data_IF_913443632058
#
_entry.id   IF_913443632058
#
_cell.length_a   1.000
_cell.length_b   1.000
_cell.length_c   1.000
_cell.angle_alpha   90.00
_cell.angle_beta   90.00
_cell.angle_gamma   90.00
#
_symmetry.space_group_name_H-M   'P 1'
#
loop_
_entity.id
_entity.type
_entity.pdbx_description
1 polymer ?
#
# COMPACT_ATOMS: atom_id res chain seq x y z
N UNK A 1 25.31 -15.12 17.87
CA UNK A 1 25.63 -15.69 16.23
C UNK A 1 25.18 -14.97 15.12
N UNK A 2 24.93 -13.92 14.51
CA UNK A 2 23.94 -13.41 13.31
C UNK A 2 24.99 -13.57 11.62
N UNK A 3 24.25 -14.61 11.34
CA UNK A 3 24.86 -15.20 10.05
C UNK A 3 25.23 -14.06 9.60
N UNK A 4 25.85 -14.04 8.60
CA UNK A 4 26.51 -12.82 7.77
C UNK A 4 25.05 -12.93 6.54
N UNK A 5 24.26 -12.36 6.20
CA UNK A 5 23.13 -11.89 5.10
C UNK A 5 23.63 -12.29 4.17
N UNK A 6 23.96 -13.12 3.32
CA UNK A 6 24.52 -13.13 1.80
C UNK A 6 24.80 -12.10 1.25
N UNK A 7 25.36 -11.31 0.59
CA UNK A 7 25.36 -10.02 -0.02
C UNK A 7 24.03 -10.39 -1.61
N UNK A 8 23.83 -11.25 -1.27
CA UNK A 8 22.50 -11.27 -2.42
C UNK A 8 21.94 -12.78 -2.09
N UNK A 9 20.47 -12.42 -1.80
CA UNK A 9 19.57 -13.57 -1.30
C UNK A 9 19.55 -14.88 -2.17
N UNK A 10 19.60 -15.62 -2.29
CA UNK A 10 19.72 -17.03 -3.31
C UNK A 10 17.78 -17.51 -2.99
N UNK A 11 17.62 -18.06 -4.80
CA UNK A 11 16.19 -18.35 -4.38
C UNK A 11 15.58 -19.38 -3.53
N UNK A 12 16.54 -20.11 -2.89
CA UNK A 12 16.33 -21.23 -1.95
C UNK A 12 16.03 -20.14 -0.36
N UNK A 13 16.86 -19.47 -0.52
CA UNK A 13 16.73 -18.50 0.49
C UNK A 13 15.47 -17.56 0.97
N UNK A 14 15.23 -17.30 -0.54
CA UNK A 14 14.08 -16.66 -0.35
C UNK A 14 13.15 -17.41 -0.04
N UNK A 15 12.76 -18.78 -0.84
CA UNK A 15 11.75 -19.85 -0.54
C UNK A 15 11.74 -20.32 0.96
N UNK A 16 12.83 -20.45 1.92
CA UNK A 16 13.13 -21.01 3.10
C UNK A 16 12.59 -19.88 3.83
N UNK A 17 12.57 -18.21 3.60
CA UNK A 17 12.30 -17.17 4.43
C UNK A 17 10.50 -16.67 4.46
N UNK A 18 10.29 -17.25 3.40
CA UNK A 18 8.81 -17.01 2.71
C UNK A 18 8.14 -17.98 3.55
N UNK A 19 8.50 -19.70 3.62
CA UNK A 19 8.23 -20.56 4.39
C UNK A 19 8.35 -20.72 5.76
N UNK A 20 9.35 -20.02 6.60
CA UNK A 20 9.49 -19.59 7.74
C UNK A 20 8.49 -18.54 8.12
N UNK A 21 8.41 -17.02 7.84
CA UNK A 21 7.55 -16.27 8.11
C UNK A 21 6.07 -16.57 7.89
N UNK A 22 5.78 -17.35 7.09
CA UNK A 22 4.56 -17.60 6.60
C UNK A 22 3.98 -18.94 7.70
N UNK A 23 5.09 -19.73 7.96
CA UNK A 23 4.52 -20.66 9.25
C UNK A 23 4.40 -19.75 10.73
N UNK A 24 5.60 -19.26 10.79
CA UNK A 24 5.43 -18.32 12.15
C UNK A 24 3.96 -17.69 11.80
N UNK A 25 3.76 -16.74 10.84
CA UNK A 25 2.46 -15.93 11.22
C UNK A 25 1.70 -16.91 11.06
N UNK A 26 0.99 -17.82 10.81
CA UNK A 26 -0.13 -19.19 11.04
C UNK A 26 -0.10 -19.46 12.61
N UNK A 27 1.24 -19.31 12.99
CA UNK A 27 1.19 -19.85 14.64
C UNK A 27 0.63 -18.75 14.98
N UNK A 28 0.76 -17.21 15.02
CA UNK A 28 0.34 -16.33 15.95
C UNK A 28 -1.16 -15.75 15.29
N UNK A 29 -1.71 -15.93 14.70
CA UNK A 29 -3.20 -16.00 14.09
C UNK A 29 -3.66 -17.34 14.89
N UNK A 30 -3.01 -18.44 14.71
CA UNK A 30 -4.13 -19.94 15.57
C UNK A 30 -4.17 -19.29 16.99
N UNK A 31 -2.75 -18.22 17.71
CA UNK A 31 -3.08 -18.44 18.74
C UNK A 31 -4.08 -17.01 19.24
N UNK A 32 -4.15 -15.58 18.81
CA UNK A 32 -4.82 -14.35 18.57
C UNK A 32 -6.12 -15.62 18.38
N UNK A 33 -6.51 -16.24 17.39
CA UNK A 33 -8.03 -17.27 17.07
C UNK A 33 -8.41 -17.54 18.56
N UNK A 34 -8.13 -18.51 18.83
CA UNK A 34 -8.30 -19.44 20.17
C UNK A 34 -8.49 -18.42 21.63
N UNK A 35 -7.46 -17.23 21.33
CA UNK A 35 -7.94 -16.09 22.63
C UNK A 35 -8.88 -15.02 22.37
N UNK A 36 -9.75 -15.10 21.18
CA UNK A 36 -10.79 -14.14 20.87
C UNK A 36 -11.62 -15.44 21.02
N UNK A 37 -11.90 -16.84 20.61
CA UNK A 37 -13.00 -17.70 20.85
C UNK A 37 -12.98 -18.20 22.55
N UNK A 38 -11.53 -17.86 23.00
CA UNK A 38 -11.99 -18.41 24.61
C UNK A 38 -12.21 -17.04 25.13
N UNK A 39 -12.24 -15.85 25.14
CA UNK A 39 -12.64 -14.36 25.47
C UNK A 39 -14.58 -14.06 25.15
N UNK A 40 -14.44 -14.89 23.98
CA UNK A 40 -16.65 -15.14 24.26
C UNK A 40 -17.42 -16.20 24.34
N UNK A 41 -16.30 -17.14 24.77
CA UNK A 41 -17.37 -18.10 25.29
C UNK A 41 -17.23 -18.11 27.29
N UNK A 42 -16.32 -17.50 27.93
CA UNK A 42 -16.70 -17.10 29.31
C UNK A 42 -16.39 -15.48 29.23
N UNK A 43 -17.09 -14.94 29.48
CA UNK A 43 -17.01 -13.72 29.66
C UNK A 43 -16.61 -12.90 30.67
N UNK A 44 -17.01 -13.69 31.85
CA UNK A 44 -16.70 -13.41 33.05
C UNK A 44 -15.75 -14.14 34.07
N UNK A 45 -14.59 -14.86 33.24
CA UNK A 45 -13.45 -14.99 33.45
C UNK A 45 -12.31 -14.37 32.61
N UNK A 46 -11.60 -13.72 33.05
CA UNK A 46 -10.08 -13.48 32.56
C UNK A 46 -9.46 -14.78 31.89
N UNK A 47 -8.97 -15.17 30.78
CA UNK A 47 -8.99 -15.92 30.02
C UNK A 47 -7.19 -15.72 29.90
N UNK A 48 -6.40 -16.48 31.25
CA UNK A 48 -5.25 -16.46 31.51
C UNK A 48 -4.25 -17.12 30.32
N UNK A 49 -4.13 -16.48 29.22
CA UNK A 49 -3.09 -16.89 27.99
C UNK A 49 -2.17 -16.61 28.85
N UNK A 50 -1.21 -17.15 28.10
CA UNK A 50 0.65 -17.19 28.00
C UNK A 50 0.81 -15.66 27.61
N UNK A 51 0.73 -15.34 27.87
CA UNK A 51 1.42 -13.51 27.69
C UNK A 51 2.91 -13.93 26.54
N UNK A 52 3.78 -14.13 27.57
CA UNK A 52 4.91 -14.60 27.69
C UNK A 52 5.33 -15.11 26.17
N UNK A 53 4.68 -16.57 25.97
CA UNK A 53 4.44 -16.77 24.15
C UNK A 53 3.85 -15.66 23.31
N UNK A 54 2.70 -15.66 23.97
CA UNK A 54 2.26 -14.56 22.37
C UNK A 54 3.21 -13.33 22.29
N UNK A 55 3.79 -12.72 23.24
CA UNK A 55 5.07 -12.02 22.76
C UNK A 55 6.17 -11.86 22.19
N UNK A 56 6.22 -13.12 22.82
CA UNK A 56 7.87 -14.28 21.55
C UNK A 56 7.55 -14.39 20.17
N UNK A 57 6.33 -14.85 20.51
CA UNK A 57 6.03 -15.31 18.82
C UNK A 57 5.62 -13.90 18.27
N UNK A 58 4.84 -12.80 18.64
CA UNK A 58 4.86 -11.25 18.00
C UNK A 58 6.23 -10.71 17.55
N UNK A 59 7.25 -11.29 18.87
CA UNK A 59 8.37 -10.22 18.46
C UNK A 59 9.27 -11.04 17.32
N UNK A 60 8.95 -12.61 16.74
CA UNK A 60 9.93 -13.21 15.97
C UNK A 60 9.34 -13.05 14.69
N UNK A 61 7.81 -12.70 14.59
CA UNK A 61 6.95 -12.35 13.27
C UNK A 61 7.48 -10.58 13.11
N UNK A 62 7.54 -9.78 13.88
CA UNK A 62 8.13 -8.86 13.67
C UNK A 62 9.20 -8.57 13.03
N UNK A 63 10.48 -9.44 13.18
CA UNK A 63 11.50 -9.25 13.18
C UNK A 63 11.76 -10.24 11.67
N UNK A 64 11.18 -11.15 11.40
CA UNK A 64 10.98 -11.77 10.24
C UNK A 64 10.25 -10.82 9.28
N UNK A 65 8.81 -10.07 9.69
CA UNK A 65 8.26 -9.34 8.46
C UNK A 65 9.47 -7.89 8.10
N UNK A 66 9.88 -7.35 9.33
CA UNK A 66 11.03 -6.35 9.32
C UNK A 66 12.27 -6.53 8.21
N UNK A 67 12.67 -7.94 8.68
CA UNK A 67 14.18 -8.51 8.03
C UNK A 67 13.24 -8.52 6.04
N UNK A 68 12.37 -9.02 6.06
CA UNK A 68 11.61 -9.20 4.96
C UNK A 68 11.34 -8.08 3.96
N UNK A 69 10.44 -7.15 4.43
CA UNK A 69 10.61 -6.02 3.99
C UNK A 69 11.98 -5.27 3.76
N UNK A 70 13.09 -5.34 4.49
CA UNK A 70 14.30 -4.39 4.28
C UNK A 70 14.70 -5.45 2.81
N UNK A 71 14.87 -6.14 2.85
CA UNK A 71 15.68 -7.63 1.99
C UNK A 71 14.78 -7.64 0.21
N UNK A 72 13.29 -7.26 0.27
CA UNK A 72 12.20 -6.78 -0.48
C UNK A 72 12.65 -5.27 -0.94
N UNK A 73 12.68 -4.56 -0.39
CA UNK A 73 12.88 -3.46 -0.73
C UNK A 73 14.58 -2.77 -1.53
N UNK A 74 15.51 -3.15 -0.61
CA UNK A 74 16.97 -3.29 -1.16
C UNK A 74 16.75 -4.20 -2.49
N UNK A 75 16.07 -5.38 -2.67
CA UNK A 75 16.22 -5.92 -3.95
C UNK A 75 15.51 -5.08 -5.17
N UNK A 76 14.72 -4.43 -4.39
CA UNK A 76 13.38 -3.65 -5.48
C UNK A 76 14.21 -2.05 -6.00
N UNK A 77 15.13 -1.94 -5.42
CA UNK A 77 16.07 -0.77 -4.90
C UNK A 77 17.82 -1.01 -6.07
N UNK A 78 17.58 -2.27 -6.56
CA UNK A 78 18.88 -2.86 -7.33
C UNK A 78 18.83 -2.19 -8.37
N UNK A 79 19.48 -1.73 -8.99
CA UNK A 79 19.97 -0.90 -10.53
C UNK A 79 19.69 -1.99 -11.62
N UNK A 80 19.65 -3.30 -11.19
CA UNK A 80 20.32 -4.45 -12.19
C UNK A 80 20.16 -5.81 -11.48
N UNK A 81 18.72 -6.04 -11.31
CA UNK A 81 18.58 -7.50 -11.13
C UNK A 81 17.14 -8.20 -12.28
N UNK A 82 16.59 -7.45 -13.28
CA UNK A 82 15.35 -7.79 -13.94
C UNK A 82 16.08 -8.50 -15.07
N UNK A 83 17.50 -8.17 -15.78
CA UNK A 83 18.11 -8.91 -17.23
C UNK A 83 18.86 -10.19 -16.60
N UNK A 84 19.70 -9.76 -15.53
CA UNK A 84 20.89 -11.35 -15.19
C UNK A 84 19.18 -12.80 -15.02
N UNK A 85 18.55 -11.91 -13.97
CA UNK A 85 17.68 -13.26 -12.95
C UNK A 85 16.63 -14.00 -14.05
N UNK A 86 16.01 -12.90 -15.05
CA UNK A 86 15.26 -13.41 -16.16
C UNK A 86 15.67 -14.76 -16.74
N UNK A 87 17.42 -14.75 -17.20
CA UNK A 87 17.54 -15.61 -18.01
C UNK A 87 18.00 -17.12 -16.95
N UNK A 88 18.07 -17.16 -15.59
CA UNK A 88 18.16 -17.87 -14.97
C UNK A 88 16.79 -18.38 -14.09
N UNK A 89 15.84 -17.99 -14.03
CA UNK A 89 14.68 -17.99 -13.07
C UNK A 89 13.13 -17.97 -14.04
N UNK A 90 13.13 -19.28 -14.61
CA UNK A 90 11.00 -19.73 -15.08
C UNK A 90 9.81 -18.49 -13.90
N UNK A 91 10.63 -19.00 -12.31
CA UNK A 91 9.38 -18.62 -11.26
C UNK A 91 10.02 -17.27 -10.43
N UNK A 92 10.79 -16.58 -10.95
CA UNK A 92 11.19 -16.00 -10.26
C UNK A 92 10.25 -14.63 -9.76
N UNK A 93 9.12 -14.03 -10.62
CA UNK A 93 8.34 -13.61 -10.61
C UNK A 93 7.08 -13.80 -9.51
N UNK A 94 7.12 -15.31 -9.79
CA UNK A 94 6.24 -15.73 -8.68
C UNK A 94 6.65 -16.25 -7.57
N UNK A 95 8.11 -15.95 -7.48
CA UNK A 95 8.87 -16.25 -5.74
C UNK A 95 8.65 -14.85 -5.13
N UNK A 96 8.85 -13.68 -6.35
CA UNK A 96 8.96 -12.47 -5.41
C UNK A 96 7.46 -11.71 -5.25
N UNK A 97 6.40 -12.31 -5.95
CA UNK A 97 4.77 -11.99 -5.20
C UNK A 97 4.85 -12.78 -4.05
N UNK A 98 5.05 -14.02 -3.95
CA UNK A 98 4.68 -15.32 -2.57
C UNK A 98 5.14 -14.63 -1.87
N UNK A 99 6.40 -13.47 -1.57
CA UNK A 99 7.45 -12.71 -0.87
C UNK A 99 6.67 -11.30 -0.36
N UNK A 100 6.15 -10.82 -1.27
CA UNK A 100 5.48 -9.60 -1.09
C UNK A 100 3.84 -9.60 -0.23
N UNK A 101 2.81 -10.77 -1.11
CA UNK A 101 2.35 -11.28 -0.49
C UNK A 101 1.73 -11.48 1.20
N UNK A 102 3.07 -12.52 1.52
CA UNK A 102 3.70 -13.07 2.84
C UNK A 102 4.21 -11.44 3.81
N UNK A 103 4.17 -11.14 3.13
CA UNK A 103 4.97 -9.61 3.99
C UNK A 103 3.90 -8.72 4.68
N UNK A 104 3.16 -8.69 3.35
CA UNK A 104 2.20 -8.13 3.49
C UNK A 104 1.12 -8.60 4.28
N UNK A 105 0.78 -9.96 4.59
CA UNK A 105 -0.07 -10.43 5.01
C UNK A 105 0.28 -10.30 6.85
N UNK A 106 1.80 -10.42 7.01
CA UNK A 106 2.67 -10.53 8.07
C UNK A 106 2.14 -9.22 9.07
N UNK A 107 2.30 -7.56 8.29
CA UNK A 107 2.14 -6.14 8.35
C UNK A 107 0.53 -6.13 8.70
N UNK A 108 -0.42 -6.92 7.94
CA UNK A 108 -1.50 -6.28 7.53
C UNK A 108 -2.51 -6.95 8.39
N UNK A 109 -2.43 -7.86 9.06
CA UNK A 109 -3.43 -9.21 9.67
C UNK A 109 -2.82 -9.59 10.68
N UNK A 110 -1.76 -10.29 11.00
CA UNK A 110 -0.84 -11.02 11.95
C UNK A 110 -0.38 -10.26 13.30
N UNK A 111 0.48 -9.09 12.66
CA UNK A 111 1.06 -7.75 13.64
C UNK A 111 -0.10 -6.66 13.94
N UNK A 112 -0.76 -5.99 13.51
CA UNK A 112 -2.36 -5.34 12.90
C UNK A 112 -3.29 -6.24 14.18
N UNK A 113 -3.62 -7.59 14.21
CA UNK A 113 -4.40 -8.16 15.46
C UNK A 113 -3.54 -8.38 16.73
N UNK A 114 -2.29 -8.49 16.62
CA UNK A 114 -1.16 -8.31 18.02
C UNK A 114 -1.43 -6.91 18.74
N UNK A 115 -1.50 -5.68 17.72
CA UNK A 115 -1.26 -4.38 18.47
C UNK A 115 -2.57 -3.94 18.96
N UNK A 116 -3.38 -4.84 18.53
CA UNK A 116 -4.73 -4.04 18.68
C UNK A 116 -4.69 -4.87 19.93
N UNK A 117 -4.15 -5.95 20.19
CA UNK A 117 -4.91 -6.70 21.62
C UNK A 117 -3.98 -6.00 22.43
N UNK A 118 -2.90 -5.46 22.22
CA UNK A 118 -2.13 -4.49 23.02
C UNK A 118 -2.41 -3.10 23.34
N UNK A 119 -3.44 -2.53 22.76
CA UNK A 119 -3.13 -0.89 22.76
C UNK A 119 -2.52 -0.57 22.44
N UNK A 120 -1.51 -0.89 21.61
CA UNK A 120 -0.11 -0.16 20.78
C UNK A 120 -0.74 0.47 19.13
N UNK A 121 -1.10 1.64 19.18
CA UNK A 121 -1.94 2.17 18.37
C UNK A 121 -0.52 2.19 17.27
N UNK A 122 0.33 2.95 17.98
CA UNK A 122 1.44 3.78 17.30
C UNK A 122 2.15 2.44 16.02
N UNK A 123 2.59 1.06 16.98
CA UNK A 123 2.88 0.17 16.18
C UNK A 123 2.21 -0.73 15.24
N UNK A 124 0.68 -0.65 15.47
CA UNK A 124 -0.47 -0.94 14.68
C UNK A 124 -0.23 -0.38 13.39
N UNK A 125 -0.11 1.29 13.30
CA UNK A 125 -0.14 2.34 12.29
C UNK A 125 1.36 2.04 11.34
N UNK A 126 2.44 1.84 12.40
CA UNK A 126 3.55 1.30 11.35
C UNK A 126 3.26 -0.03 10.90
N UNK A 127 2.68 -0.61 11.02
CA UNK A 127 2.27 -2.14 9.93
C UNK A 127 1.72 -1.71 8.94
N UNK A 128 0.56 -1.54 9.48
CA UNK A 128 0.09 -0.85 8.24
C UNK A 128 0.24 0.01 7.01
N UNK A 129 1.59 0.56 7.39
CA UNK A 129 2.12 1.61 6.50
C UNK A 129 2.75 1.21 5.42
N UNK A 130 3.15 -0.14 6.66
CA UNK A 130 4.55 -1.05 6.13
C UNK A 130 3.73 -2.33 5.02
N UNK A 131 2.42 -2.83 5.44
CA UNK A 131 1.74 -3.02 4.25
C UNK A 131 1.65 -2.51 3.14
N UNK A 132 0.71 -1.22 3.35
CA UNK A 132 0.30 -0.46 2.08
C UNK A 132 1.79 -0.10 1.21
N UNK A 133 2.32 0.38 1.59
CA UNK A 133 4.05 0.57 0.80
C UNK A 133 4.50 -1.42 0.21
N UNK A 134 4.33 -2.15 0.50
CA UNK A 134 4.54 -3.73 0.16
C UNK A 134 3.51 -4.01 -0.90
N UNK A 135 2.18 -3.52 -1.08
CA UNK A 135 1.26 -3.66 -1.91
C UNK A 135 1.35 -2.85 -3.01
N UNK A 136 1.82 -1.61 -2.09
CA UNK A 136 2.23 -0.25 -3.70
C UNK A 136 3.45 -1.20 -4.30
N UNK A 137 4.69 -1.90 -4.27
CA UNK A 137 5.16 -2.72 -5.10
C UNK A 137 4.81 -3.61 -5.90
N UNK A 138 3.54 -3.93 -5.72
CA UNK A 138 3.21 -4.69 -6.40
C UNK A 138 2.96 -3.98 -7.95
N UNK A 139 1.76 -2.81 -7.89
CA UNK A 139 1.46 -2.63 -8.52
C UNK A 139 2.85 -1.59 -9.75
N UNK A 140 3.82 -1.35 -9.20
CA UNK A 140 5.03 -1.38 -9.96
C UNK A 140 5.41 -1.73 -10.18
N UNK A 141 5.42 -3.27 -10.67
CA UNK A 141 5.92 -4.25 -11.05
C UNK A 141 5.20 -4.94 -12.44
N UNK A 142 5.63 -4.96 -13.62
CA UNK A 142 5.03 -5.34 -14.91
C UNK A 142 4.19 -6.34 -14.76
N UNK A 143 3.13 -6.27 -15.26
CA UNK A 143 1.82 -7.09 -15.12
C UNK A 143 2.00 -8.74 -15.94
N UNK A 144 3.40 -8.85 -16.49
CA UNK A 144 3.97 -9.93 -17.07
C UNK A 144 4.38 -10.68 -15.80
N UNK A 145 4.74 -10.51 -14.93
CA UNK A 145 5.37 -11.20 -13.75
C UNK A 145 4.31 -11.30 -12.91
N UNK A 146 3.07 -11.21 -13.17
CA UNK A 146 1.59 -11.49 -12.35
C UNK A 146 1.15 -12.59 -13.36
N UNK A 147 1.61 -14.07 -13.01
CA UNK A 147 0.42 -14.43 -13.91
C UNK A 147 -0.49 -15.24 -12.50
N UNK A 148 -1.76 -14.20 -12.11
CA UNK A 148 -2.55 -14.48 -11.00
C UNK A 148 -3.53 -15.30 -11.17
N UNK A 149 -3.83 -16.64 -12.41
CA UNK A 149 -4.31 -17.56 -12.27
C UNK A 149 -3.64 -18.98 -11.89
N UNK A 150 -2.11 -19.05 -11.43
CA UNK A 150 -1.58 -19.95 -11.30
C UNK A 150 -0.73 -19.38 -9.48
N UNK A 151 -2.38 -19.37 -8.80
CA UNK A 151 -1.95 -18.59 -7.11
C UNK A 151 -1.19 -18.73 -6.92
N UNK A 152 0.13 -18.40 -6.53
CA UNK A 152 1.41 -18.84 -5.51
C UNK A 152 0.52 -19.35 -3.95
N UNK A 153 -0.49 -18.27 -3.98
CA UNK A 153 -1.07 -19.00 -2.26
C UNK A 153 -1.51 -20.42 -2.39
N UNK A 154 -1.52 -21.08 -3.51
CA UNK A 154 -1.41 -22.84 -2.92
C UNK A 154 -0.49 -23.33 -2.75
N UNK A 155 1.00 -23.37 -3.52
CA UNK A 155 2.22 -24.46 -3.85
C UNK A 155 2.76 -23.54 -2.52
N UNK A 156 3.04 -22.25 -1.94
CA UNK A 156 3.44 -22.30 -0.88
C UNK A 156 3.22 -22.48 0.50
N UNK A 157 2.01 -23.51 0.73
CA UNK A 157 1.31 -23.20 1.87
C UNK A 157 0.01 -24.75 2.09
N UNK A 158 0.32 -25.70 1.74
CA UNK A 158 -0.39 -26.90 2.13
C UNK A 158 0.10 -27.37 4.20
N UNK A 159 -0.78 -25.97 4.33
CA UNK A 159 -1.36 -26.93 5.59
C UNK A 159 -1.10 -25.97 7.19
N UNK A 160 -1.01 -24.67 7.19
CA UNK A 160 -0.60 -24.06 8.60
C UNK A 160 -1.26 -22.51 8.46
N UNK A 161 -2.45 -22.13 7.90
CA UNK A 161 -3.37 -21.09 8.16
C UNK A 161 -4.47 -21.00 7.18
N UNK A 162 -6.17 -20.96 7.59
CA UNK A 162 -6.82 -20.92 6.07
C UNK A 162 -6.94 -19.26 6.28
N UNK A 163 -6.73 -18.57 7.39
CA UNK A 163 -6.86 -16.71 7.19
C UNK A 163 -5.67 -16.47 6.26
N UNK A 164 -4.60 -17.23 5.85
CA UNK A 164 -3.40 -16.91 5.15
C UNK A 164 -3.60 -17.25 3.47
N UNK A 165 -4.68 -18.48 3.54
CA UNK A 165 -5.23 -18.94 2.23
C UNK A 165 -6.14 -17.70 1.52
N UNK A 166 -7.03 -17.71 2.75
CA UNK A 166 -8.10 -16.42 2.38
C UNK A 166 -7.55 -15.26 2.48
N UNK A 167 -6.62 -14.72 3.00
CA UNK A 167 -5.80 -13.76 2.69
C UNK A 167 -5.45 -13.40 1.43
N UNK A 168 -4.69 -14.31 1.11
CA UNK A 168 -4.00 -14.61 -0.35
C UNK A 168 -5.32 -14.79 -1.41
N UNK A 169 -6.44 -15.17 -1.19
CA UNK A 169 -7.15 -15.67 -2.45
C UNK A 169 -7.95 -14.25 -2.69
N UNK A 170 -8.57 -14.02 -1.50
CA UNK A 170 -9.07 -12.21 -1.71
C UNK A 170 -8.59 -11.30 -1.85
N UNK A 171 -7.52 -11.13 -1.59
CA UNK A 171 -6.04 -9.83 -1.41
C UNK A 171 -5.42 -9.68 -2.66
N UNK A 172 -4.84 -10.63 -3.23
CA UNK A 172 -3.51 -10.81 -3.75
C UNK A 172 -3.99 -12.04 -5.15
N UNK A 173 -5.33 -11.19 -5.94
CA UNK A 173 -5.64 -12.29 -7.19
C UNK A 173 -5.88 -11.48 -8.55
N UNK A 174 -5.70 -10.24 -8.19
CA UNK A 174 -5.66 -8.25 -9.41
C UNK A 174 -5.34 -7.85 -8.67
N UNK A 175 -5.23 -6.60 -9.46
CA UNK A 175 -4.34 -5.70 -8.98
C UNK A 175 -5.78 -4.64 -8.51
N UNK A 176 -7.11 -4.93 -8.80
CA UNK A 176 -8.06 -3.94 -8.27
C UNK A 176 -8.33 -4.93 -6.54
N UNK A 177 -8.11 -6.07 -6.49
CA UNK A 177 -8.01 -6.70 -4.90
C UNK A 177 -7.14 -6.13 -4.38
N UNK A 178 -5.80 -6.14 -4.58
CA UNK A 178 -4.20 -5.40 -3.80
C UNK A 178 -4.95 -3.43 -3.90
N UNK A 179 -5.20 -3.19 -4.88
CA UNK A 179 -5.98 -1.61 -4.35
C UNK A 179 -6.99 -1.78 -3.24
N UNK A 180 -8.03 -2.80 -3.33
CA UNK A 180 -9.12 -2.76 -2.38
C UNK A 180 -8.41 -2.81 -1.10
N UNK A 181 -7.41 -3.89 -1.49
CA UNK A 181 -6.86 -3.95 0.49
C UNK A 181 -5.80 -3.10 1.16
N UNK A 182 -5.59 -2.07 0.17
CA UNK A 182 -4.37 -0.94 0.25
C UNK A 182 -5.36 0.41 0.70
N UNK A 183 -6.99 0.65 0.21
CA UNK A 183 -7.73 1.21 0.66
C UNK A 183 -8.59 0.94 2.25
N UNK A 184 -8.89 -0.69 2.01
CA UNK A 184 -9.01 -1.10 3.38
C UNK A 184 -8.07 -0.64 4.90
N UNK A 185 -6.77 -0.81 4.38
CA UNK A 185 -5.37 -0.27 5.11
C UNK A 185 -5.47 1.22 5.37
N UNK A 186 -6.15 2.21 4.57
CA UNK A 186 -6.12 3.56 4.93
C UNK A 186 -7.08 3.88 6.03
N UNK A 187 -8.26 3.45 5.33
CA UNK A 187 -9.17 2.88 6.15
C UNK A 187 -9.25 2.66 7.64
N UNK A 188 -8.21 1.85 8.09
CA UNK A 188 -7.96 1.83 9.58
C UNK A 188 -7.27 2.40 10.31
N UNK A 189 -6.03 3.25 9.03
CA UNK A 189 -4.74 4.01 9.26
C UNK A 189 -5.62 5.51 9.81
N UNK A 190 -6.98 5.18 8.88
CA UNK A 190 -7.38 6.78 9.37
C UNK A 190 -7.99 6.54 10.61
N UNK A 191 -8.88 5.60 10.80
CA UNK A 191 -9.59 4.79 12.27
C UNK A 191 -8.62 5.26 13.31
N UNK A 192 -7.53 4.82 13.22
CA UNK A 192 -6.14 4.94 14.39
C UNK A 192 -5.84 6.65 14.44
N UNK A 193 -5.28 7.44 13.61
CA UNK A 193 -5.25 8.65 13.35
C UNK A 193 -5.84 9.39 12.50
N UNK A 194 -6.98 9.97 12.98
CA UNK A 194 -8.25 10.88 11.81
C UNK A 194 -8.07 12.19 11.56
N UNK A 195 -6.93 12.77 12.25
CA UNK A 195 -6.09 14.18 12.19
C UNK A 195 -5.10 13.88 10.89
N UNK A 196 -4.83 12.55 11.04
CA UNK A 196 -3.16 12.16 10.04
C UNK A 196 -3.70 12.91 8.22
N UNK A 197 -3.56 14.29 8.19
CA UNK A 197 -4.01 14.92 6.42
C UNK A 197 -3.55 13.88 5.84
N UNK A 198 -1.94 13.40 5.77
CA UNK A 198 -1.15 12.63 4.47
C UNK A 198 -2.53 10.98 4.65
N UNK A 199 -2.87 10.39 5.71
CA UNK A 199 -3.23 9.04 5.00
C UNK A 199 -4.50 9.39 4.65
N UNK A 200 -5.56 10.55 4.58
CA UNK A 200 -7.10 10.93 3.94
C UNK A 200 -6.20 11.50 2.27
N UNK A 201 -5.01 11.89 2.10
CA UNK A 201 -4.93 12.26 0.77
C UNK A 201 -4.37 10.96 -0.33
N UNK A 202 -3.66 10.13 0.29
CA UNK A 202 -3.33 8.99 -0.04
C UNK A 202 -4.69 7.59 -0.33
N UNK A 203 -5.51 7.83 0.55
CA UNK A 203 -7.06 7.17 0.57
C UNK A 203 -7.72 8.18 -0.35
N UNK A 204 -8.19 8.76 -0.60
CA UNK A 204 -9.09 9.59 -2.01
C UNK A 204 -8.17 9.38 -3.36
N UNK A 205 -6.84 9.55 -3.05
CA UNK A 205 -5.91 9.24 -4.37
C UNK A 205 -6.36 8.18 -4.67
N UNK A 206 -5.97 6.61 -3.75
CA UNK A 206 -6.91 5.42 -4.44
C UNK A 206 -8.22 5.44 -4.40
N UNK A 207 -8.86 5.81 -3.74
CA UNK A 207 -10.62 5.91 -4.30
C UNK A 207 -10.57 6.33 -5.38
N UNK A 208 -9.61 7.50 -6.56
CA UNK A 208 -10.72 8.03 -7.51
C UNK A 208 -9.74 7.81 -8.44
N UNK A 209 -8.72 7.36 -8.62
CA UNK A 209 -7.66 6.97 -9.40
C UNK A 209 -7.02 5.26 -9.51
N UNK A 210 -6.82 4.39 -8.61
CA UNK A 210 -6.85 3.26 -8.16
C UNK A 210 -8.24 2.17 -9.38
N UNK A 211 -7.57 0.89 -9.15
CA UNK A 211 -8.52 -0.16 -9.66
C UNK A 211 -9.02 -0.48 -8.75
N UNK A 212 -10.58 0.10 -8.59
CA UNK A 212 -12.05 -0.06 -7.78
C UNK A 212 -13.05 -0.86 -8.01
N UNK A 213 -13.36 -1.37 -7.52
CA UNK A 213 -14.83 -1.68 -8.08
C UNK A 213 -16.08 -0.68 -8.23
N UNK A 214 -16.77 -0.96 -9.09
CA UNK A 214 -17.92 0.19 -9.32
C UNK A 214 -18.86 0.79 -8.34
N UNK A 215 -18.92 2.01 -7.96
CA UNK A 215 -19.52 2.87 -7.08
C UNK A 215 -18.69 2.89 -5.92
N UNK A 216 -17.48 3.33 -6.27
CA UNK A 216 -16.34 3.61 -5.15
C UNK A 216 -16.49 4.96 -5.23
N UNK A 217 -17.04 5.51 -6.63
CA UNK A 217 -17.39 6.94 -6.89
C UNK A 217 -18.02 8.15 -5.33
N UNK A 218 -19.09 7.01 -5.40
CA UNK A 218 -19.88 7.63 -4.07
C UNK A 218 -18.96 7.91 -2.82
N UNK A 219 -18.36 6.94 -2.34
CA UNK A 219 -17.21 6.45 -1.75
C UNK A 219 -16.63 8.33 -1.20
N UNK A 220 -15.69 8.06 -2.69
CA UNK A 220 -14.62 9.25 -2.91
C UNK A 220 -15.14 10.48 -2.87
N UNK A 221 -16.31 10.88 -3.16
CA UNK A 221 -16.88 12.29 -3.11
C UNK A 221 -17.68 12.16 -1.88
N UNK A 222 -17.86 11.42 -1.11
CA UNK A 222 -18.01 11.43 0.61
C UNK A 222 -16.90 12.05 1.09
N UNK A 223 -15.54 10.96 0.80
CA UNK A 223 -14.89 11.55 1.60
C UNK A 223 -14.28 12.95 1.41
N UNK A 224 -14.10 13.42 0.05
CA UNK A 224 -13.60 14.48 -0.34
C UNK A 224 -14.55 15.76 0.46
N UNK A 225 -15.85 15.59 -0.09
CA UNK A 225 -16.94 16.63 1.29
C UNK A 225 -16.48 16.57 2.72
N UNK A 226 -15.90 15.27 3.47
CA UNK A 226 -15.62 15.27 4.70
C UNK A 226 -14.25 16.11 4.94
N UNK A 227 -13.16 15.65 4.15
CA UNK A 227 -11.92 16.83 4.22
C UNK A 227 -12.10 18.09 3.95
N UNK A 228 -13.00 18.37 2.80
CA UNK A 228 -13.54 19.76 2.69
C UNK A 228 -14.18 20.84 3.75
N UNK A 229 -15.42 19.96 4.76
CA UNK A 229 -16.11 20.57 5.31
C UNK A 229 -15.48 20.92 6.57
N UNK A 230 -14.35 20.34 7.15
CA UNK A 230 -13.58 20.41 8.21
C UNK A 230 -11.91 21.46 8.40
N UNK A 231 -12.29 21.66 6.91
CA UNK A 231 -11.09 22.47 6.67
C UNK A 231 -9.70 22.71 8.00
N UNK A 232 -8.59 22.27 7.30
CA UNK A 232 -7.36 22.38 7.76
C UNK A 232 -7.40 23.12 9.67
N UNK A 233 -7.63 23.23 9.85
CA UNK A 233 -7.36 23.56 11.49
C UNK A 233 -7.26 21.91 12.40
N UNK A 234 -8.02 20.96 11.34
CA UNK A 234 -8.12 19.70 11.99
C UNK A 234 -6.99 18.41 11.61
N UNK A 235 -6.47 19.27 10.74
CA UNK A 235 -5.59 17.71 10.43
C UNK A 235 -3.43 18.37 11.09
N UNK A 236 -3.58 17.40 11.77
CA UNK A 236 -2.23 17.54 11.62
C UNK A 236 -0.82 17.51 10.54
N UNK A 237 0.12 17.72 10.30
CA UNK A 237 1.18 17.22 9.04
C UNK A 237 0.69 17.30 7.79
N UNK A 238 -0.25 18.36 7.32
CA UNK A 238 -0.84 18.81 5.93
C UNK A 238 0.65 18.83 5.17
N UNK A 239 0.11 18.02 3.68
CA UNK A 239 1.37 18.16 2.65
C UNK A 239 0.76 19.68 1.98
N UNK A 240 2.05 20.75 1.40
CA UNK A 240 1.58 21.51 1.09
C UNK A 240 0.52 21.71 -0.33
N UNK A 241 0.44 20.28 -0.83
CA UNK A 241 -0.15 20.73 -1.89
C UNK A 241 -1.68 19.63 -1.88
N UNK A 242 -1.84 19.34 -0.57
CA UNK A 242 -3.32 18.26 0.08
C UNK A 242 -4.76 19.21 -0.81
N UNK A 243 -4.75 20.22 -0.42
CA UNK A 243 -5.90 20.93 -1.23
C UNK A 243 -6.20 21.28 -2.70
N UNK A 244 -4.68 21.24 -3.29
CA UNK A 244 -4.81 20.95 -5.00
C UNK A 244 -5.06 20.14 -5.52
N UNK A 245 -4.74 18.81 -4.76
CA UNK A 245 -5.07 17.46 -5.23
C UNK A 245 -6.49 17.12 -4.93
N UNK A 246 -7.30 17.30 -3.50
CA UNK A 246 -8.59 17.26 -3.12
C UNK A 246 -9.84 18.03 -4.13
N UNK A 247 -9.16 19.08 -4.30
CA UNK A 247 -9.81 19.73 -5.36
C UNK A 247 -9.93 19.57 -7.12
N UNK A 248 -8.70 19.04 -6.84
CA UNK A 248 -8.70 18.70 -8.47
C UNK A 248 -9.68 16.97 -8.63
N UNK A 249 -8.90 16.14 -7.38
CA UNK A 249 -9.85 14.70 -7.58
C UNK A 249 -11.55 15.12 -7.49
N UNK A 250 -11.94 16.23 -7.03
CA UNK A 250 -13.56 16.20 -6.53
C UNK A 250 -14.06 16.83 -8.24
N UNK A 251 -13.19 17.56 -8.81
CA UNK A 251 -13.79 17.66 -10.28
C UNK A 251 -13.35 16.55 -11.01
N UNK A 252 -12.75 15.89 -11.23
CA UNK A 252 -12.45 14.53 -12.10
C UNK A 252 -12.96 13.30 -11.79
N UNK A 253 -14.13 13.63 -10.56
CA UNK A 253 -15.02 12.72 -9.96
C UNK A 253 -16.47 12.99 -11.10
N UNK A 254 -16.37 14.70 -11.46
CA UNK A 254 -17.94 14.73 -11.97
C UNK A 254 -17.58 14.22 -13.52
N UNK A 255 -18.58 13.96 -14.10
CA UNK A 255 -18.67 14.04 -15.98
C UNK A 255 -18.56 14.89 -15.97
N UNK A 256 -17.90 14.62 -17.03
CA UNK A 256 -17.93 16.01 -17.89
C UNK A 256 -18.59 16.73 -18.56
N UNK A 257 -19.71 16.31 -18.61
CA UNK A 257 -21.05 16.56 -19.34
C UNK A 257 -21.89 17.70 -17.97
N UNK A 258 -21.40 17.57 -16.67
CA UNK A 258 -21.37 18.48 -15.73
C UNK A 258 -20.66 19.41 -14.88
N UNK A 259 -19.30 19.63 -15.78
CA UNK A 259 -18.46 20.90 -15.35
C UNK A 259 -18.91 21.50 -16.30
N UNK A 260 -19.25 22.99 -15.41
CA UNK A 260 -19.24 24.41 -15.05
C UNK A 260 -17.98 24.92 -16.36
N UNK A 261 -18.11 25.66 -16.84
CA UNK A 261 -16.75 26.64 -17.33
C UNK A 261 -15.55 27.07 -16.33
N UNK A 262 -16.19 27.53 -15.15
CA UNK A 262 -15.75 27.29 -13.95
C UNK A 262 -14.26 26.33 -13.40
N UNK A 263 -15.46 25.32 -13.14
CA UNK A 263 -15.22 24.01 -12.89
C UNK A 263 -13.98 23.67 -13.66
N UNK A 264 -14.13 23.74 -15.28
CA UNK A 264 -12.90 23.48 -15.91
C UNK A 264 -11.80 24.65 -15.88
N UNK A 265 -11.76 25.52 -15.63
CA UNK A 265 -10.80 26.27 -15.83
C UNK A 265 -9.76 26.74 -14.53
N UNK A 266 -10.99 26.09 -13.43
CA UNK A 266 -9.90 25.61 -11.96
C UNK A 266 -9.56 24.92 -12.31
N UNK A 267 -9.91 23.40 -12.94
CA UNK A 267 -8.97 22.19 -13.08
C UNK A 267 -8.07 22.22 -13.98
N UNK A 268 -7.80 23.12 -14.91
CA UNK A 268 -6.28 23.42 -15.65
C UNK A 268 -5.63 24.16 -14.61
N UNK A 269 -5.67 25.38 -14.15
CA UNK A 269 -5.42 26.12 -13.06
C UNK A 269 -4.24 24.93 -12.39
N UNK A 270 -5.20 24.08 -11.06
CA UNK A 270 -4.52 23.41 -10.81
C UNK A 270 -3.42 22.16 -11.18
N UNK A 271 -4.24 21.81 -12.51
CA UNK A 271 -3.35 20.88 -13.36
C UNK A 271 -1.97 21.34 -13.18
N UNK A 272 -2.06 22.62 -14.18
CA UNK A 272 -0.65 23.38 -13.80
C UNK A 272 0.02 23.57 -13.40
N UNK A 273 -0.82 23.88 -11.91
CA UNK A 273 0.55 23.93 -11.11
C UNK A 273 1.01 23.08 -10.10
N UNK A 274 0.14 21.67 -9.86
CA UNK A 274 0.53 20.35 -9.85
C UNK A 274 1.47 19.60 -10.30
N UNK A 275 1.30 19.61 -12.07
CA UNK A 275 1.95 19.05 -12.96
C UNK A 275 2.62 19.52 -14.08
N UNK A 276 2.50 20.54 -13.83
CA UNK A 276 3.15 21.81 -15.32
C UNK A 276 4.84 21.17 -16.08
N UNK A 277 5.08 20.27 -15.39
CA UNK A 277 6.50 19.70 -15.89
C UNK A 277 6.72 18.46 -15.39
N UNK A 278 7.77 17.48 -16.03
CA UNK A 278 8.02 16.07 -15.68
C UNK A 278 8.96 16.46 -14.15
N UNK A 279 9.59 17.19 -14.08
CA UNK A 279 10.47 17.40 -12.84
C UNK A 279 9.26 17.46 -11.65
N UNK A 280 8.45 17.96 -11.90
CA UNK A 280 7.11 17.79 -10.48
C UNK A 280 6.81 17.16 -10.57
N UNK A 281 6.32 16.53 -11.59
CA UNK A 281 5.94 14.94 -11.94
C UNK A 281 6.47 13.93 -11.16
N UNK A 282 8.05 14.11 -11.82
CA UNK A 282 9.07 12.75 -11.20
C UNK A 282 9.38 13.65 -9.83
N UNK A 283 8.83 14.39 -9.17
CA UNK A 283 9.71 14.66 -7.66
C UNK A 283 8.65 13.67 -6.83
N UNK A 284 9.73 13.55 -5.68
CA UNK A 284 9.53 12.37 -4.98
C UNK A 284 8.40 12.75 -4.17
N UNK A 285 7.17 13.30 -4.26
CA UNK A 285 6.15 13.38 -3.53
C UNK A 285 5.11 12.95 -4.55
N UNK A 286 5.40 12.67 -5.60
CA UNK A 286 4.25 12.11 -6.90
C UNK A 286 4.28 10.72 -7.46
N UNK A 287 5.25 10.48 -8.16
CA UNK A 287 5.57 9.18 -8.59
C UNK A 287 6.63 8.25 -8.46
N UNK A 288 7.81 8.77 -8.17
CA UNK A 288 8.91 8.74 -8.22
C UNK A 288 8.78 6.97 -7.56
N UNK A 289 8.83 6.13 -7.98
CA UNK A 289 8.42 4.43 -7.42
C UNK A 289 9.61 4.16 -6.04
N UNK A 290 9.06 3.82 -5.36
CA UNK A 290 9.53 3.60 -3.47
C UNK A 290 10.75 2.71 -3.74
N UNK A 291 11.61 2.65 -4.76
CA UNK A 291 12.75 1.71 -4.71
C UNK A 291 13.84 3.19 -5.54
N UNK A 292 13.29 4.29 -5.70
CA UNK A 292 14.28 5.41 -6.03
C UNK A 292 15.14 6.01 -5.04
N UNK A 293 16.39 6.49 -5.13
CA UNK A 293 17.09 7.43 -4.13
C UNK A 293 17.23 8.80 -3.86
N UNK A 294 16.70 9.51 -2.95
CA UNK A 294 16.54 9.52 -1.83
C UNK A 294 14.99 9.05 -1.35
N UNK A 295 15.15 8.13 -0.22
CA UNK A 295 13.68 8.01 0.34
C UNK A 295 12.92 9.37 0.26
N UNK A 296 11.71 9.06 0.19
CA UNK A 296 10.79 9.95 1.15
C UNK A 296 10.08 9.77 2.53
N UNK A 297 9.40 10.35 3.50
CA UNK A 297 9.50 10.04 4.52
C UNK A 297 8.33 10.37 5.16
N UNK A 298 7.19 9.96 5.43
CA UNK A 298 5.87 10.52 6.31
C UNK A 298 6.37 11.59 6.78
N UNK A 299 5.45 13.13 6.95
CA UNK A 299 5.67 13.79 7.76
C UNK A 299 5.36 13.59 9.16
N UNK A 300 5.93 14.82 10.44
CA UNK A 300 5.31 14.88 11.34
C UNK A 300 5.59 13.48 12.05
N UNK A 301 4.46 12.69 13.18
CA UNK A 301 4.68 11.07 13.66
C UNK A 301 5.49 10.06 13.22
N UNK A 302 5.17 10.15 11.75
CA UNK A 302 5.65 8.73 11.08
C UNK A 302 7.40 8.97 10.71
N UNK A 303 7.62 10.26 10.85
CA UNK A 303 8.82 10.92 10.08
C UNK A 303 9.79 9.65 9.73
N UNK A 304 9.86 8.49 10.83
CA UNK A 304 10.79 7.47 10.01
C UNK A 304 10.12 6.23 9.34
N UNK A 305 9.55 6.83 8.84
CA UNK A 305 8.86 5.68 7.84
C UNK A 305 8.99 6.51 6.56
N UNK A 306 9.07 5.35 5.61
CA UNK A 306 8.74 5.07 4.42
C UNK A 306 7.18 5.53 3.65
N UNK A 307 7.57 6.95 3.11
CA UNK A 307 6.10 7.19 2.87
C UNK A 307 6.51 6.57 0.95
N UNK A 308 5.32 6.13 0.97
CA UNK A 308 4.47 5.49 -0.44
C UNK A 308 4.43 7.14 -1.42
N UNK A 309 4.99 6.68 -2.93
CA UNK A 309 4.48 8.21 -3.89
C UNK A 309 3.07 8.17 -3.73
N UNK A 310 2.54 9.39 -4.21
CA UNK A 310 1.30 9.64 -3.78
C UNK A 310 0.28 8.77 -4.90
N UNK A 311 1.01 8.91 -6.54
CA UNK A 311 0.55 8.27 -7.26
C UNK A 311 1.79 7.15 -7.63
N UNK A 312 0.82 5.31 -8.67
CA UNK A 312 1.48 4.88 -9.38
C UNK A 312 1.58 5.24 -10.70
N UNK A 313 2.16 4.30 -11.44
CA UNK A 313 2.34 4.86 -12.98
C UNK A 313 1.14 5.08 -13.21
N UNK A 314 0.06 3.57 -12.86
CA UNK A 314 -1.09 3.70 -13.60
C UNK A 314 -2.33 4.44 -13.35
N UNK A 315 -1.90 5.22 -11.97
CA UNK A 315 -2.80 5.85 -11.19
C UNK A 315 -2.56 7.32 -12.30
N UNK A 316 -1.31 7.63 -11.92
CA UNK A 316 -1.08 8.93 -13.32
C UNK A 316 -1.51 8.52 -13.91
N UNK A 317 -1.66 7.64 -14.97
CA UNK A 317 -2.47 7.20 -16.45
C UNK A 317 -3.79 7.83 -16.19
N UNK A 318 -4.28 7.19 -15.59
CA UNK A 318 -5.46 7.03 -15.16
C UNK A 318 -5.79 8.88 -14.86
N UNK A 319 -5.46 9.56 -14.50
CA UNK A 319 -5.34 10.88 -14.21
C UNK A 319 -5.61 11.35 -15.61
N UNK A 320 -3.84 11.64 -16.47
CA UNK A 320 -3.57 11.74 -17.48
C UNK A 320 -5.06 11.62 -18.23
N UNK A 321 -5.55 10.62 -18.33
CA UNK A 321 -7.01 9.60 -19.27
C UNK A 321 -8.04 10.61 -18.89
N UNK A 322 -8.39 11.32 -17.42
CA UNK A 322 -9.54 11.66 -16.89
C UNK A 322 -9.16 13.63 -17.31
N UNK A 323 -8.42 14.12 -17.11
CA UNK A 323 -7.67 15.52 -17.65
C UNK A 323 -7.93 15.72 -18.71
N UNK A 324 -7.80 14.18 -20.16
CA UNK A 324 -7.71 14.65 -21.43
C UNK A 324 -9.40 15.61 -21.95
N UNK A 325 -10.19 15.20 -21.72
CA UNK A 325 -11.37 15.74 -22.04
C UNK A 325 -12.10 17.36 -21.46
N UNK A 326 -10.64 17.69 -20.45
CA UNK A 326 -11.12 18.78 -20.14
C UNK A 326 -9.95 19.79 -20.27
N UNK A 327 -8.88 19.21 -20.43
CA UNK A 327 -7.62 20.64 -21.10
C UNK A 327 -8.42 20.64 -22.41
N UNK A 328 -7.76 22.26 -22.71
CA UNK A 328 -7.57 23.14 -24.17
C UNK A 328 -6.48 22.87 -24.84
N UNK A 329 -6.26 22.82 -25.91
CA UNK A 329 -5.25 22.77 -26.99
C UNK A 329 -3.69 23.56 -26.16
N UNK A 330 -3.80 24.43 -25.56
CA UNK A 330 -2.84 24.83 -25.03
C UNK A 330 -2.17 23.91 -23.88
N UNK A 331 -3.42 23.04 -23.35
CA UNK A 331 -2.51 21.81 -22.74
C UNK A 331 -2.46 20.53 -23.10
N UNK A 332 -2.76 20.45 -24.05
CA UNK A 332 -2.53 19.19 -24.61
C UNK A 332 -1.33 18.70 -25.32
N UNK A 333 -0.03 19.38 -25.28
CA UNK A 333 1.12 19.11 -25.70
C UNK A 333 1.59 19.18 -24.20
N UNK A 334 1.24 19.55 -22.93
CA UNK A 334 1.24 19.56 -21.74
C UNK A 334 1.40 17.92 -20.99
N UNK A 335 0.53 17.72 -21.82
CA UNK A 335 -0.40 16.22 -21.07
C UNK A 335 0.55 15.54 -21.91
N UNK A 336 0.88 15.58 -23.28
CA UNK A 336 1.67 14.34 -24.16
C UNK A 336 3.00 14.47 -23.66
N UNK A 337 3.74 15.37 -23.02
CA UNK A 337 5.22 15.85 -22.59
C UNK A 337 5.20 14.73 -21.52
N UNK A 338 3.98 14.66 -20.56
CA UNK A 338 3.73 13.99 -19.26
C UNK A 338 3.69 12.66 -19.42
N UNK A 339 3.28 12.57 -20.20
CA UNK A 339 3.05 11.08 -21.03
C UNK A 339 4.46 10.13 -21.03
N UNK A 340 5.26 10.99 -21.38
CA UNK A 340 6.66 10.82 -21.56
C UNK A 340 7.82 10.76 -21.06
N UNK A 341 6.71 11.41 -19.82
CA UNK A 341 7.74 11.76 -17.93
C UNK A 341 8.03 10.02 -16.98
N UNK A 342 6.96 9.20 -17.90
CA UNK A 342 6.70 7.80 -16.99
C UNK A 342 7.72 6.85 -17.51
#
# INVERSE_FOLDING_TARGET
MIAKIEEHPTAESFSEMIATSSLVSGLLELTLTNISAASEKTPEKEVVYDSAKIERTARSIRKAADISYSTLRGFLKAPTPYEDLRFVYHNLSRSLFSWMAATAHMYNTALTEFYLLKDDGYQHAVSLIRAVNVLGWVSSTSEAVFNWSHAPCRLAYEGVSTKWLRYCETSCISLQHVTTRQAASFEELIALYPLYGPFWLHYVVLLSLGEMPSGIIDTAVKVIHMQKKDNHVRYSSVDFFHDDWVDLLQILLLPSSQLDDMGVKKAREIARKLLGSCENVRSKNFIESNHSSPEVYWPGTFSKEVRPPLLTRAQFQNLLTKLTPIMGPEEEDMLNDLKNCL
#
